data_IF_888263762171
#
_entry.id   IF_888263762171
#
_cell.length_a   1.000
_cell.length_b   1.000
_cell.length_c   1.000
_cell.angle_alpha   90.00
_cell.angle_beta   90.00
_cell.angle_gamma   90.00
#
_symmetry.space_group_name_H-M   'P 1'
#
loop_
_entity.id
_entity.type
_entity.pdbx_description
1 polymer ?
#
# COMPACT_ATOMS: atom_id res chain seq x y z
N UNK A 1 -9.43 1.96 22.60
CA UNK A 1 -9.57 2.91 22.71
C UNK A 1 -8.96 3.48 20.97
N UNK A 2 -9.81 4.67 20.67
CA UNK A 2 -9.03 4.77 19.10
C UNK A 2 -7.69 5.80 19.63
N UNK A 3 -7.97 6.59 20.51
CA UNK A 3 -6.97 7.49 20.85
C UNK A 3 -5.69 6.75 21.07
N UNK A 4 -5.39 5.89 21.36
CA UNK A 4 -4.48 4.91 22.22
C UNK A 4 -3.95 4.69 20.82
N UNK A 5 -4.75 4.20 19.76
CA UNK A 5 -4.38 3.43 18.50
C UNK A 5 -3.60 4.39 17.89
N UNK A 6 -4.24 5.65 17.94
CA UNK A 6 -3.88 7.23 17.03
C UNK A 6 -2.29 7.45 17.50
N UNK A 7 -2.41 7.25 18.80
CA UNK A 7 -0.69 7.38 19.46
C UNK A 7 0.37 6.30 19.02
N UNK A 8 -0.07 5.43 18.53
CA UNK A 8 1.14 4.23 18.35
C UNK A 8 1.01 4.68 16.79
N UNK A 9 0.26 5.08 16.00
CA UNK A 9 -0.06 5.41 14.62
C UNK A 9 1.45 6.54 14.53
N UNK A 10 1.06 7.87 15.15
CA UNK A 10 2.23 8.86 15.59
C UNK A 10 3.11 8.29 15.74
N UNK A 11 3.70 7.49 16.47
CA UNK A 11 4.84 7.23 17.14
C UNK A 11 5.98 6.46 16.19
N UNK A 12 4.59 5.32 15.37
CA UNK A 12 5.44 4.81 14.39
C UNK A 12 5.69 5.42 12.94
N UNK A 13 4.83 6.65 12.78
CA UNK A 13 5.36 7.59 12.02
C UNK A 13 6.52 8.84 11.92
N UNK A 14 6.92 8.48 13.23
CA UNK A 14 8.07 9.46 14.41
C UNK A 14 9.29 8.69 13.45
N UNK A 15 9.22 7.30 13.19
CA UNK A 15 10.17 6.38 13.40
C UNK A 15 10.89 6.52 11.91
N UNK A 16 10.54 6.93 11.31
CA UNK A 16 10.52 7.29 9.35
C UNK A 16 12.23 8.40 9.77
N UNK A 17 12.85 7.93 9.97
CA UNK A 17 14.17 8.76 9.74
C UNK A 17 14.86 9.26 8.34
N UNK A 18 14.09 8.41 7.68
CA UNK A 18 14.67 8.94 6.35
C UNK A 18 13.87 9.78 5.27
N UNK A 19 12.56 10.08 6.04
CA UNK A 19 11.88 10.78 4.96
C UNK A 19 12.11 12.38 5.61
N UNK A 20 12.06 13.47 4.51
CA UNK A 20 12.15 14.63 5.15
C UNK A 20 10.80 15.39 5.20
N UNK A 21 9.40 14.54 4.36
CA UNK A 21 8.30 15.00 4.51
C UNK A 21 7.50 14.18 4.55
N UNK A 22 6.43 13.43 5.70
CA UNK A 22 5.36 12.50 4.82
C UNK A 22 4.21 13.25 3.93
N UNK A 23 4.31 11.59 3.38
CA UNK A 23 3.06 12.35 2.39
C UNK A 23 1.68 12.30 3.13
N UNK A 24 0.62 13.31 2.70
CA UNK A 24 -0.66 13.69 3.21
C UNK A 24 -1.23 12.57 2.90
N UNK A 25 -1.38 11.73 2.38
CA UNK A 25 -2.27 11.02 1.84
C UNK A 25 -2.27 9.69 2.81
N UNK A 26 -3.14 9.05 3.40
CA UNK A 26 -3.37 8.03 4.08
C UNK A 26 -4.02 6.91 3.75
N UNK A 27 -3.70 6.06 3.28
CA UNK A 27 -4.47 4.57 2.98
C UNK A 27 -4.70 3.61 3.59
N UNK A 28 -6.13 3.63 3.95
CA UNK A 28 -6.41 2.24 4.87
C UNK A 28 -7.13 1.46 4.08
N UNK A 29 -6.19 0.11 4.86
CA UNK A 29 -6.80 -1.33 4.19
C UNK A 29 -7.16 -2.17 5.53
N UNK A 30 -7.30 -3.42 5.04
CA UNK A 30 -7.59 -4.13 5.72
C UNK A 30 -8.44 -4.65 6.96
N UNK A 31 -9.47 -5.47 7.82
CA UNK A 31 -10.00 -5.68 8.10
C UNK A 31 -10.65 -4.54 9.42
N UNK A 32 -9.74 -4.13 9.93
CA UNK A 32 -9.94 -3.34 10.96
C UNK A 32 -10.19 -2.11 10.60
N UNK A 33 -10.32 -1.40 9.36
CA UNK A 33 -10.63 -0.30 8.78
C UNK A 33 -12.26 -0.08 8.74
N UNK A 34 -12.96 -1.11 8.77
CA UNK A 34 -14.61 -1.19 9.19
C UNK A 34 -15.40 -0.35 10.03
N UNK A 35 -14.03 -0.53 10.90
CA UNK A 35 -14.35 0.70 12.46
C UNK A 35 -14.77 2.08 11.98
N UNK A 36 -15.69 2.71 11.74
CA UNK A 36 -15.46 4.12 11.24
C UNK A 36 -14.85 4.99 12.24
N UNK A 37 -14.79 5.00 13.94
CA UNK A 37 -14.16 5.49 14.33
C UNK A 37 -12.30 5.57 13.97
N UNK A 38 -11.76 4.40 13.16
CA UNK A 38 -10.53 4.77 12.72
C UNK A 38 -10.19 5.55 11.80
N UNK A 39 -11.58 6.28 11.03
CA UNK A 39 -10.92 7.04 9.96
C UNK A 39 -11.65 8.34 10.15
N UNK A 40 -12.37 8.12 11.13
CA UNK A 40 -13.02 9.58 11.92
C UNK A 40 -11.94 10.44 13.18
N UNK A 41 -11.25 9.14 13.76
CA UNK A 41 -9.56 9.79 14.65
C UNK A 41 -8.66 10.59 13.68
N UNK A 42 -8.21 9.81 11.95
CA UNK A 42 -7.33 10.20 11.58
C UNK A 42 -7.59 11.71 10.48
N UNK A 43 -8.47 11.46 10.69
CA UNK A 43 -9.32 12.94 10.02
C UNK A 43 -9.65 14.33 10.67
N UNK A 44 -9.68 14.19 12.16
CA UNK A 44 -10.27 14.78 13.30
C UNK A 44 -8.60 15.10 14.08
N UNK A 45 -7.73 14.19 13.68
CA UNK A 45 -6.60 13.95 14.43
C UNK A 45 -5.95 15.62 14.79
N UNK A 46 -5.20 15.83 15.58
CA UNK A 46 -4.20 17.12 15.66
C UNK A 46 -2.82 16.46 16.12
N UNK A 47 -2.24 16.16 14.50
CA UNK A 47 -1.27 15.59 14.36
C UNK A 47 -0.30 16.46 15.06
N UNK A 48 1.21 15.34 15.75
CA UNK A 48 2.02 16.09 16.28
C UNK A 48 3.03 17.08 15.79
N UNK A 49 3.74 17.90 15.77
CA UNK A 49 4.56 18.87 15.51
C UNK A 49 5.59 18.65 15.08
N UNK A 50 6.18 17.30 15.29
CA UNK A 50 7.14 16.40 15.05
C UNK A 50 7.13 16.11 13.69
N UNK A 51 6.03 15.30 13.42
CA UNK A 51 5.59 15.14 12.07
C UNK A 51 5.94 16.18 10.89
N UNK A 52 6.53 15.68 9.60
CA UNK A 52 6.72 16.53 8.65
C UNK A 52 5.69 16.31 7.89
N UNK A 53 4.45 16.69 7.91
CA UNK A 53 3.43 16.62 6.67
C UNK A 53 3.21 17.85 6.27
N UNK A 54 3.53 18.25 4.56
CA UNK A 54 3.24 19.37 4.00
C UNK A 54 2.56 20.02 3.83
N UNK A 55 1.23 19.28 5.10
CA UNK A 55 -0.07 19.69 4.65
C UNK A 55 -1.18 18.89 5.44
N UNK A 56 -2.05 19.00 5.96
CA UNK A 56 -3.18 18.07 6.56
C UNK A 56 -3.42 16.60 5.96
N UNK A 57 -3.08 15.76 6.08
CA UNK A 57 -3.31 14.66 6.13
C UNK A 57 -4.79 14.44 5.47
N UNK A 58 -5.00 13.32 4.52
CA UNK A 58 -5.88 13.16 4.37
C UNK A 58 -6.35 11.43 4.03
N UNK A 59 -7.87 11.25 4.39
CA UNK A 59 -7.91 9.46 4.55
C UNK A 59 -8.42 8.71 3.56
N UNK A 60 -7.96 7.74 2.76
CA UNK A 60 -8.59 7.58 1.39
C UNK A 60 -8.54 5.88 1.96
N UNK A 61 -9.81 5.18 1.50
CA UNK A 61 -9.48 3.34 1.59
C UNK A 61 -8.84 3.07 -0.10
N UNK A 62 -8.45 1.97 0.33
CA UNK A 62 -7.79 0.96 -0.94
C UNK A 62 -9.00 0.11 -0.68
N UNK A 63 -9.32 -0.52 -2.42
CA UNK A 63 -10.40 -1.42 -2.58
C UNK A 63 -9.66 -2.04 -3.44
N UNK A 64 -10.29 -3.39 -2.85
CA UNK A 64 -9.73 -4.51 -4.42
C UNK A 64 -10.12 -4.35 -5.69
N UNK A 65 -10.41 -3.74 -6.01
CA UNK A 65 -10.15 -2.96 -7.36
C UNK A 65 -9.12 -2.25 -7.79
N UNK A 66 -8.81 -1.42 -6.63
CA UNK A 66 -7.19 -1.04 -6.84
C UNK A 66 -5.96 -1.86 -7.16
N UNK A 67 -6.06 -2.99 -6.78
CA UNK A 67 -5.22 -3.74 -7.29
C UNK A 67 -4.96 -4.16 -8.82
N UNK A 68 -4.24 -3.77 -9.40
CA UNK A 68 -4.13 -3.30 -10.93
C UNK A 68 -3.98 -4.80 -11.31
N UNK A 69 -3.41 -5.86 -11.10
CA UNK A 69 -2.67 -7.13 -12.15
C UNK A 69 -3.69 -7.88 -11.44
N UNK A 70 -4.59 -8.00 -10.47
CA UNK A 70 -5.38 -9.10 -10.27
C UNK A 70 -6.43 -8.85 -11.08
N UNK A 71 -7.30 -9.74 -11.66
CA UNK A 71 -8.63 -10.14 -12.08
C UNK A 71 -9.60 -11.05 -11.14
N UNK A 72 -10.38 -10.53 -10.39
CA UNK A 72 -10.96 -11.58 -9.92
C UNK A 72 -12.59 -11.87 -10.91
N UNK A 73 -13.04 -13.43 -10.78
CA UNK A 73 -13.71 -13.76 -12.17
C UNK A 73 -14.80 -13.92 -11.07
N UNK A 74 -14.74 -14.27 -9.59
CA UNK A 74 -15.30 -14.94 -8.97
C UNK A 74 -16.55 -13.85 -8.53
N UNK A 75 -16.00 -12.41 -8.48
CA UNK A 75 -16.40 -11.23 -7.57
C UNK A 75 -16.87 -11.56 -5.95
N UNK A 76 -16.30 -12.28 -5.35
CA UNK A 76 -16.29 -12.75 -4.08
C UNK A 76 -15.38 -11.87 -3.24
N UNK A 77 -14.17 -11.06 -3.92
CA UNK A 77 -13.21 -10.24 -3.23
C UNK A 77 -13.63 -9.09 -3.68
N UNK A 78 -14.21 -8.46 -2.51
CA UNK A 78 -15.26 -7.00 -2.47
C UNK A 78 -14.78 -6.29 -1.15
N UNK A 79 -14.15 -7.33 -0.26
CA UNK A 79 -14.00 -6.22 1.19
C UNK A 79 -12.60 -5.67 1.39
N UNK A 80 -12.68 -4.85 2.20
CA UNK A 80 -11.03 -4.46 2.50
C UNK A 80 -10.23 -5.67 3.24
N UNK A 81 -10.49 -6.53 3.73
CA UNK A 81 -9.38 -7.66 4.33
C UNK A 81 -8.85 -8.70 2.93
N UNK A 82 -9.86 -8.33 2.12
CA UNK A 82 -9.42 -9.12 0.33
C UNK A 82 -8.15 -8.41 0.09
N UNK A 83 -7.67 -7.29 0.41
CA UNK A 83 -6.76 -6.68 -0.82
C UNK A 83 -5.44 -7.33 0.02
N UNK A 84 -5.04 -7.72 1.08
CA UNK A 84 -3.99 -7.98 1.63
C UNK A 84 -3.35 -9.80 0.71
N UNK A 85 -4.54 -10.56 0.88
CA UNK A 85 -4.00 -11.68 -0.37
C UNK A 85 -4.20 -11.50 -1.86
N UNK A 86 -4.83 -10.33 -2.76
CA UNK A 86 -5.04 -10.06 -3.39
C UNK A 86 -3.61 -9.31 -4.24
N UNK A 87 -3.04 -8.45 -2.75
CA UNK A 87 -1.54 -7.56 -2.69
C UNK A 87 -0.36 -8.38 -2.89
N UNK A 88 -0.44 -9.85 -2.22
CA UNK A 88 0.57 -10.69 -2.10
C UNK A 88 0.68 -11.52 -3.60
N UNK A 89 -0.72 -11.54 -4.12
CA UNK A 89 -0.48 -12.50 -5.61
C UNK A 89 -0.11 -11.69 -6.76
N UNK A 90 -0.07 -9.89 -6.55
CA UNK A 90 0.41 -8.92 -7.23
C UNK A 90 1.85 -9.09 -7.37
N UNK A 91 2.57 -9.16 -6.30
CA UNK A 91 4.02 -9.05 -5.96
C UNK A 91 3.81 -10.57 -6.55
N UNK A 92 3.53 -11.56 -6.23
CA UNK A 92 4.19 -12.59 -6.89
C UNK A 92 3.97 -13.16 -8.76
N UNK A 93 3.25 -12.27 -9.13
CA UNK A 93 2.79 -11.83 -10.70
C UNK A 93 4.21 -10.95 -11.01
N UNK A 94 4.28 -9.67 -10.21
CA UNK A 94 4.94 -9.21 -10.79
C UNK A 94 7.16 -9.91 -10.95
N UNK A 95 7.34 -10.36 -9.29
CA UNK A 95 8.14 -11.31 -9.62
C UNK A 95 8.38 -12.86 -10.71
N UNK A 96 7.55 -13.00 -10.61
CA UNK A 96 7.62 -14.21 -11.85
C UNK A 96 7.62 -13.19 -13.21
N UNK A 97 7.20 -11.95 -13.59
CA UNK A 97 7.36 -11.52 -14.19
C UNK A 97 8.50 -10.96 -15.06
N UNK A 98 9.46 -10.08 -13.90
CA UNK A 98 10.65 -10.20 -14.08
C UNK A 98 12.17 -10.73 -14.58
N UNK A 99 11.66 -11.95 -13.64
CA UNK A 99 12.88 -13.03 -14.43
C UNK A 99 11.95 -13.44 -16.12
N UNK A 100 11.21 -13.63 -16.50
CA UNK A 100 10.85 -13.81 -17.33
C UNK A 100 11.10 -12.65 -18.84
N UNK A 101 11.34 -11.34 -18.11
CA UNK A 101 11.49 -10.83 -19.26
C UNK A 101 13.12 -10.37 -18.75
N UNK A 102 14.01 -10.79 -18.31
CA UNK A 102 14.93 -10.83 -18.36
C UNK A 102 15.52 -11.96 -18.91
N UNK A 103 14.91 -12.99 -18.74
CA UNK A 103 15.80 -13.83 -19.69
C UNK A 103 15.66 -14.08 -20.96
N UNK A 104 14.44 -13.23 -21.77
CA UNK A 104 13.74 -13.28 -22.54
C UNK A 104 15.23 -12.07 -23.34
N UNK A 105 15.72 -11.07 -22.42
CA UNK A 105 16.62 -10.33 -23.09
C UNK A 105 17.80 -11.00 -23.43
N UNK A 106 18.64 -11.77 -22.27
CA UNK A 106 20.00 -12.77 -22.35
C UNK A 106 19.28 -13.46 -23.80
N UNK A 107 18.50 -14.10 -23.70
CA UNK A 107 18.09 -14.79 -24.82
C UNK A 107 18.77 -14.03 -26.32
N UNK A 108 17.73 -13.10 -26.60
CA UNK A 108 18.10 -12.07 -27.54
C UNK A 108 19.66 -11.51 -27.66
N UNK A 109 20.12 -11.42 -26.90
CA UNK A 109 21.62 -11.10 -27.14
C UNK A 109 22.32 -12.23 -27.50
N UNK A 110 22.42 -13.53 -26.98
CA UNK A 110 23.15 -14.61 -27.42
C UNK A 110 22.40 -15.17 -28.59
N UNK A 111 21.47 -14.39 -28.66
CA UNK A 111 21.21 -14.91 -30.58
C UNK A 111 21.75 -14.28 -31.32
N UNK A 112 22.02 -12.72 -31.21
CA UNK A 112 22.63 -11.65 -31.73
C UNK A 112 24.27 -11.80 -31.41
N UNK A 113 24.87 -12.64 -30.90
CA UNK A 113 26.16 -13.32 -30.59
C UNK A 113 26.52 -14.11 -31.76
N UNK A 114 25.28 -15.02 -32.13
CA UNK A 114 25.67 -16.22 -32.76
C UNK A 114 25.55 -16.26 -34.64
N UNK A 115 25.15 -14.82 -34.81
CA UNK A 115 24.72 -14.76 -36.25
C UNK A 115 26.26 -13.23 -36.07
#
# INVERSE_FOLDING_TARGET
>A
DCQVWFSGVELTLEEFSQVELLPSRILLCGGGTILPDIAETLENAEWSTNLPFARKPTVHFIKPIDVENITDKTEDLVNPWDITPMSLANLAIDLVGEERITDSILNKIVTSLRE
#
